data_IF_064168596518
#
_entry.id   IF_064168596518
#
_cell.length_a   1.000
_cell.length_b   1.000
_cell.length_c   1.000
_cell.angle_alpha   90.00
_cell.angle_beta   90.00
_cell.angle_gamma   90.00
#
_symmetry.space_group_name_H-M   'P 1'
#
loop_
_entity.id
_entity.type
_entity.pdbx_description
1 polymer ?
#
# COMPACT_ATOMS: atom_id res chain seq x y z
N UNK A 1 10.17 -8.73 -7.26
CA UNK A 1 10.92 -7.94 -8.64
C UNK A 1 10.32 -6.29 -8.71
N UNK A 2 11.10 -5.25 -8.07
CA UNK A 2 10.20 -4.13 -8.48
C UNK A 2 10.53 -3.59 -9.48
N UNK A 3 9.71 -3.11 -10.68
CA UNK A 3 9.96 -2.13 -11.51
C UNK A 3 9.24 -0.45 -11.59
N UNK A 4 10.32 0.01 -11.63
CA UNK A 4 10.06 1.60 -11.21
C UNK A 4 10.56 2.42 -12.60
N UNK A 5 9.14 3.34 -13.56
CA UNK A 5 10.17 3.93 -14.99
C UNK A 5 9.07 5.50 -14.49
N UNK A 6 10.07 6.00 -15.42
CA UNK A 6 9.18 7.48 -15.87
C UNK A 6 8.83 6.86 -17.32
N UNK A 7 6.93 7.56 -17.13
CA UNK A 7 6.30 7.67 -18.13
C UNK A 7 5.31 6.13 -17.84
N UNK A 8 4.60 6.02 -18.95
CA UNK A 8 3.59 5.42 -19.24
C UNK A 8 4.20 3.66 -19.32
N UNK A 9 3.78 2.68 -18.56
CA UNK A 9 3.99 1.65 -18.51
C UNK A 9 3.27 0.91 -20.03
N UNK A 10 4.06 0.52 -20.72
CA UNK A 10 3.65 -0.41 -22.03
C UNK A 10 3.74 -1.92 -21.58
N UNK A 11 2.77 -2.78 -21.15
CA UNK A 11 3.09 -3.64 -20.97
C UNK A 11 3.39 -4.87 -22.29
N UNK A 12 3.40 -4.41 -23.59
CA UNK A 12 2.89 -5.29 -24.77
C UNK A 12 5.15 -5.04 -25.28
N UNK A 13 5.44 -3.60 -24.97
CA UNK A 13 5.99 -2.95 -25.74
C UNK A 13 7.78 -3.05 -24.67
N UNK A 14 7.53 -3.34 -23.30
CA UNK A 14 8.39 -2.61 -22.14
C UNK A 14 9.09 -3.83 -22.04
N UNK A 15 9.49 -4.63 -22.67
CA UNK A 15 9.96 -6.16 -22.71
C UNK A 15 9.39 -7.21 -21.16
N UNK A 16 8.18 -6.54 -21.20
CA UNK A 16 7.56 -7.42 -20.12
C UNK A 16 7.06 -8.94 -20.46
N UNK A 17 6.90 -8.78 -21.61
CA UNK A 17 6.50 -10.17 -21.97
C UNK A 17 7.33 -11.12 -22.93
N UNK A 18 9.14 -10.28 -22.89
CA UNK A 18 10.19 -10.70 -23.40
C UNK A 18 11.13 -11.05 -22.04
N UNK A 19 10.77 -10.93 -20.85
CA UNK A 19 11.47 -11.38 -19.32
C UNK A 19 10.53 -12.86 -19.14
N UNK A 20 10.49 -13.90 -19.31
CA UNK A 20 10.09 -14.84 -19.25
C UNK A 20 9.62 -14.52 -17.69
N UNK A 21 8.64 -14.14 -17.59
CA UNK A 21 8.01 -13.94 -16.24
C UNK A 21 7.99 -15.22 -15.87
N UNK A 22 9.02 -15.60 -14.69
CA UNK A 22 8.95 -16.62 -14.55
C UNK A 22 7.31 -17.80 -13.73
N UNK A 23 7.16 -18.59 -14.52
CA UNK A 23 5.71 -19.14 -14.06
C UNK A 23 5.49 -19.38 -12.61
N UNK A 24 6.18 -18.72 -11.79
CA UNK A 24 5.83 -17.98 -10.04
C UNK A 24 5.60 -17.03 -9.96
N UNK A 25 5.13 -15.90 -10.75
CA UNK A 25 4.86 -14.77 -10.31
C UNK A 25 3.36 -14.93 -10.43
N UNK A 26 2.58 -14.68 -8.98
CA UNK A 26 1.08 -14.74 -8.38
C UNK A 26 0.51 -13.86 -8.76
N UNK A 27 1.12 -12.50 -8.44
CA UNK A 27 0.09 -10.78 -8.79
C UNK A 27 1.26 -10.07 -8.89
N UNK A 28 0.78 -8.85 -9.57
CA UNK A 28 1.06 -8.00 -10.46
C UNK A 28 0.25 -6.53 -9.41
N UNK A 29 1.34 -5.59 -8.85
CA UNK A 29 0.85 -4.19 -8.26
C UNK A 29 1.27 -3.02 -9.24
N UNK A 30 0.66 -2.23 -9.75
CA UNK A 30 1.05 -1.27 -10.57
C UNK A 30 0.40 0.13 -10.09
N UNK A 31 1.09 1.17 -9.57
CA UNK A 31 0.85 2.85 -9.50
C UNK A 31 1.55 3.54 -10.06
N UNK A 32 0.35 3.92 -11.09
CA UNK A 32 0.79 5.68 -11.79
C UNK A 32 0.29 6.67 -11.17
N UNK A 33 1.66 7.19 -10.68
CA UNK A 33 1.86 8.96 -10.01
C UNK A 33 1.86 9.76 -10.34
N UNK A 34 1.09 10.49 -10.97
CA UNK A 34 1.03 11.79 -11.08
C UNK A 34 1.63 13.06 -10.00
N UNK A 35 2.41 13.81 -10.19
CA UNK A 35 2.88 14.49 -9.47
C UNK A 35 2.26 15.62 -8.65
N UNK A 36 1.79 15.95 -7.23
CA UNK A 36 1.28 16.67 -6.45
C UNK A 36 1.83 17.66 -6.48
N UNK A 37 2.84 18.50 -7.26
CA UNK A 37 3.53 19.53 -7.30
C UNK A 37 4.58 19.90 -9.07
N UNK A 38 4.13 20.98 -8.85
CA UNK A 38 5.09 21.13 -10.54
C UNK A 38 6.72 21.05 -10.55
N UNK A 39 7.24 21.44 -9.26
CA UNK A 39 8.93 21.15 -8.80
C UNK A 39 9.01 19.79 -8.37
N UNK A 40 8.75 18.96 -8.39
CA UNK A 40 8.79 17.34 -8.05
C UNK A 40 9.43 16.51 -9.43
N UNK A 41 10.25 16.14 -9.18
CA UNK A 41 11.34 15.89 -10.27
C UNK A 41 10.68 14.25 -10.04
N UNK A 42 10.79 13.26 -10.74
CA UNK A 42 10.66 11.79 -10.87
C UNK A 42 12.03 11.27 -10.39
N UNK A 43 12.30 10.72 -8.91
CA UNK A 43 12.83 9.78 -8.63
C UNK A 43 12.98 8.86 -8.25
N UNK A 44 13.52 7.65 -8.61
CA UNK A 44 12.96 6.58 -8.14
C UNK A 44 12.73 6.17 -6.62
N UNK A 45 13.49 6.53 -5.70
CA UNK A 45 13.84 6.46 -4.48
C UNK A 45 12.47 7.76 -3.79
N UNK A 46 11.89 8.37 -4.82
CA UNK A 46 10.48 9.06 -4.11
C UNK A 46 9.00 8.73 -5.30
N UNK A 47 9.54 7.55 -5.57
CA UNK A 47 8.18 6.51 -6.68
C UNK A 47 7.76 5.33 -6.02
N UNK A 48 6.42 4.91 -6.29
CA UNK A 48 5.85 3.50 -5.88
C UNK A 48 6.57 2.62 -6.55
N UNK A 49 6.89 1.25 -5.85
CA UNK A 49 6.36 0.83 -4.27
C UNK A 49 7.46 1.38 -3.07
N UNK A 50 6.92 2.13 -2.06
CA UNK A 50 7.58 2.08 -1.04
C UNK A 50 7.84 0.75 -0.32
N UNK A 51 9.24 0.71 0.31
CA UNK A 51 9.64 -0.65 0.99
C UNK A 51 10.35 -0.87 2.74
N UNK A 52 10.54 -1.42 3.11
CA UNK A 52 10.96 -1.51 4.25
C UNK A 52 11.51 -2.60 4.76
N UNK A 53 11.97 -3.35 5.22
CA UNK A 53 12.58 -4.67 5.50
C UNK A 53 11.56 -5.67 5.00
N UNK A 54 10.57 -5.71 5.65
CA UNK A 54 9.12 -6.80 5.49
C UNK A 54 8.26 -6.51 4.53
N UNK A 55 7.91 -5.18 4.52
CA UNK A 55 7.00 -4.54 3.87
C UNK A 55 6.95 -4.05 2.37
N UNK A 56 5.95 -4.00 2.08
CA UNK A 56 6.06 -3.11 0.56
C UNK A 56 4.42 -2.81 0.39
N UNK A 57 4.04 -1.10 0.23
CA UNK A 57 3.53 -0.33 0.15
C UNK A 57 3.02 0.26 -1.17
N UNK A 58 2.08 0.67 -1.20
CA UNK A 58 1.46 0.81 -2.51
C UNK A 58 0.23 1.94 -2.40
N UNK A 59 0.30 3.40 -1.99
CA UNK A 59 -0.84 3.97 -1.37
C UNK A 59 -1.25 5.12 -2.75
N UNK A 60 -2.32 5.21 -2.45
CA UNK A 60 -2.91 6.28 -3.38
C UNK A 60 -3.79 7.04 -2.13
N UNK A 61 -3.34 8.39 -1.99
CA UNK A 61 -4.18 9.49 -0.85
C UNK A 61 -3.14 10.35 -0.34
N UNK A 62 -3.43 11.42 0.26
CA UNK A 62 -2.32 11.85 1.17
C UNK A 62 -2.50 12.28 2.67
N UNK A 63 -1.27 11.86 3.59
CA UNK A 63 -0.86 11.79 5.04
C UNK A 63 -1.25 12.58 5.31
N UNK A 64 -1.52 13.94 6.33
CA UNK A 64 -1.52 15.00 7.15
C UNK A 64 -0.78 14.43 8.37
N UNK A 65 -0.23 13.17 8.91
CA UNK A 65 0.30 13.65 10.16
C UNK A 65 1.84 12.58 10.14
N UNK A 66 2.22 12.42 8.66
CA UNK A 66 3.49 11.61 8.48
C UNK A 66 5.10 12.33 9.02
N UNK A 67 4.90 13.94 9.25
CA UNK A 67 6.23 13.96 10.11
C UNK A 67 5.82 13.54 11.30
N UNK A 68 4.85 13.71 12.37
CA UNK A 68 4.49 13.33 13.48
C UNK A 68 4.59 11.65 13.40
N UNK A 69 4.43 11.20 12.86
CA UNK A 69 5.22 9.58 12.62
C UNK A 69 6.54 9.24 12.81
N UNK A 70 6.96 9.93 11.88
CA UNK A 70 8.21 9.81 11.37
C UNK A 70 9.40 10.03 12.48
N UNK A 71 8.49 11.06 13.47
CA UNK A 71 9.49 11.94 14.76
C UNK A 71 9.13 10.92 15.70
N UNK A 72 8.23 10.26 15.76
CA UNK A 72 8.02 9.46 16.96
C UNK A 72 8.15 8.05 17.24
N UNK A 73 8.26 7.23 15.88
CA UNK A 73 8.18 6.21 15.65
C UNK A 73 9.36 5.93 14.60
N UNK A 74 10.16 6.80 13.99
CA UNK A 74 10.98 6.14 13.01
C UNK A 74 12.34 6.70 13.39
N UNK A 75 13.71 6.06 13.70
CA UNK A 75 14.31 6.58 14.33
C UNK A 75 15.97 6.80 13.31
N UNK A 76 15.08 6.75 11.78
CA UNK A 76 16.74 6.53 11.05
C UNK A 76 15.71 7.40 9.94
N UNK A 77 16.75 8.21 8.85
CA UNK A 77 16.43 9.07 7.73
C UNK A 77 15.30 8.30 6.94
N UNK A 78 14.51 8.69 6.36
CA UNK A 78 13.28 8.23 5.39
C UNK A 78 13.22 9.32 4.83
N UNK A 79 12.64 8.49 3.61
CA UNK A 79 12.34 9.44 2.49
C UNK A 79 11.41 10.55 2.92
N UNK A 80 11.32 11.71 2.40
CA UNK A 80 10.28 12.97 2.50
C UNK A 80 8.95 12.63 2.29
N UNK A 81 9.06 11.64 1.42
CA UNK A 81 7.56 11.21 1.01
C UNK A 81 6.60 10.78 2.26
N UNK A 82 5.36 11.36 2.38
CA UNK A 82 4.32 11.07 3.32
C UNK A 82 4.15 9.72 3.20
N UNK A 83 3.97 8.55 1.84
CA UNK A 83 4.04 7.22 2.05
C UNK A 83 5.07 6.48 2.91
N UNK A 84 6.32 7.39 2.50
CA UNK A 84 7.19 6.33 3.29
C UNK A 84 7.41 5.96 4.50
N UNK A 85 6.37 6.61 5.73
CA UNK A 85 5.99 6.16 6.73
C UNK A 85 5.47 4.99 7.22
N UNK A 86 4.43 4.77 6.31
CA UNK A 86 3.85 3.71 6.37
C UNK A 86 4.49 1.98 6.24
N UNK A 87 5.19 1.56 5.62
CA UNK A 87 6.35 0.27 5.63
C UNK A 87 7.06 0.45 6.58
N UNK A 88 7.94 1.52 7.20
CA UNK A 88 8.62 1.78 8.54
C UNK A 88 7.80 1.29 9.60
N UNK A 89 6.47 2.52 9.48
CA UNK A 89 5.47 1.84 10.88
C UNK A 89 4.92 0.74 10.81
N UNK A 90 4.64 -0.35 9.73
CA UNK A 90 4.31 -1.49 9.80
C UNK A 90 5.82 -2.19 9.70
N UNK A 91 7.13 -2.12 9.77
CA UNK A 91 7.97 -2.40 9.70
C UNK A 91 8.33 -2.60 11.64
N UNK A 92 8.44 -1.30 12.06
CA UNK A 92 8.25 -0.82 13.84
C UNK A 92 7.36 -1.73 14.47
N UNK A 93 6.44 -1.54 14.46
CA UNK A 93 5.65 -2.66 15.05
C UNK A 93 5.80 -4.14 14.96
N UNK A 94 6.22 -4.77 13.74
CA UNK A 94 6.80 -6.16 13.01
C UNK A 94 7.49 -6.47 14.38
N UNK A 95 8.72 -5.64 14.85
CA UNK A 95 9.88 -5.92 15.65
C UNK A 95 9.86 -6.36 16.89
N UNK A 96 8.63 -4.89 17.26
CA UNK A 96 7.88 -5.00 18.61
C UNK A 96 7.27 -5.96 19.07
N UNK A 97 6.35 -6.85 17.66
CA UNK A 97 5.84 -7.69 18.45
C UNK A 97 6.75 -9.05 18.55
N UNK A 98 7.98 -9.38 17.74
CA UNK A 98 8.80 -10.58 17.72
C UNK A 98 8.19 -11.63 17.36
N UNK A 99 7.26 -11.77 16.38
CA UNK A 99 6.84 -13.26 15.29
C UNK A 99 5.59 -13.21 16.30
N UNK A 100 4.89 -12.68 17.30
CA UNK A 100 4.20 -13.32 18.12
C UNK A 100 2.41 -12.52 17.41
N UNK A 101 2.26 -11.48 16.99
CA UNK A 101 1.31 -10.70 16.18
C UNK A 101 0.79 -11.13 14.99
N UNK A 102 -0.43 -11.18 14.69
CA UNK A 102 -0.23 -11.89 13.54
C UNK A 102 -0.65 -10.65 12.21
N UNK A 103 -0.01 -10.80 11.01
CA UNK A 103 0.02 -9.22 10.15
C UNK A 103 -1.06 -8.76 10.11
N UNK A 104 -2.50 -8.73 10.13
CA UNK A 104 -3.63 -7.80 10.19
C UNK A 104 -3.63 -6.95 11.67
N UNK A 105 -3.01 -7.57 12.69
CA UNK A 105 -3.06 -6.66 14.17
C UNK A 105 -2.05 -5.48 14.00
N UNK A 106 -0.67 -6.07 13.09
CA UNK A 106 0.30 -5.00 13.20
C UNK A 106 -0.26 -3.90 11.74
N UNK A 107 -0.82 -4.22 10.63
CA UNK A 107 -1.40 -3.36 9.78
C UNK A 107 -3.04 -2.48 10.30
N UNK A 108 -3.65 -3.00 11.27
CA UNK A 108 -4.72 -2.25 12.37
C UNK A 108 -3.51 -1.43 13.60
N UNK A 109 -2.91 -1.98 14.16
CA UNK A 109 -2.12 -0.72 14.80
C UNK A 109 -1.48 0.59 13.95
N UNK A 110 -0.84 0.11 12.83
CA UNK A 110 -0.18 1.03 11.64
C UNK A 110 -1.40 1.96 11.60
N UNK A 111 -2.97 1.63 10.97
CA UNK A 111 -3.69 2.12 10.42
C UNK A 111 -4.44 3.51 11.20
N UNK A 112 -4.78 2.73 12.43
CA UNK A 112 -5.40 3.46 13.44
C UNK A 112 -4.38 4.78 13.82
N UNK A 113 -2.53 4.97 13.50
CA UNK A 113 -2.11 5.90 13.42
C UNK A 113 -2.61 7.17 12.02
N UNK A 114 -2.26 6.35 11.19
CA UNK A 114 -2.77 7.34 10.03
C UNK A 114 -3.84 8.18 10.23
N UNK A 115 -3.58 9.79 9.85
CA UNK A 115 -4.60 10.76 9.45
C UNK A 115 -4.31 11.51 8.55
N UNK A 116 -5.28 11.48 7.51
CA UNK A 116 -5.79 11.79 6.35
C UNK A 116 -6.20 10.60 5.22
N UNK A 117 -6.22 10.53 3.73
CA UNK A 117 -6.68 9.41 3.58
C UNK A 117 -5.79 8.84 2.40
N UNK A 118 -6.21 7.56 2.29
CA UNK A 118 -5.40 6.53 1.82
C UNK A 118 -6.18 5.03 1.34
N UNK A 119 -6.19 4.88 0.14
CA UNK A 119 -6.35 3.28 -0.53
C UNK A 119 -4.81 2.75 -0.37
N UNK A 120 -4.75 1.91 0.06
CA UNK A 120 -3.70 1.18 0.22
C UNK A 120 -3.29 -0.36 -0.22
N UNK A 121 -2.36 -0.68 -0.74
CA UNK A 121 -2.35 -2.12 -0.97
C UNK A 121 -0.80 -2.59 0.03
N UNK A 122 -0.83 -3.05 0.82
CA UNK A 122 0.50 -3.85 1.97
C UNK A 122 0.76 -5.29 1.59
N UNK A 123 2.15 -5.40 1.49
CA UNK A 123 2.43 -6.49 0.78
C UNK A 123 4.25 -7.14 2.03
N UNK A 124 3.02 -8.36 3.07
CA UNK A 124 4.05 -8.47 3.51
C UNK A 124 5.05 -9.66 3.02
N UNK A 125 6.05 -8.93 2.54
CA UNK A 125 7.08 -10.14 1.95
C UNK A 125 8.36 -11.24 2.08
N UNK A 126 8.09 -11.02 3.65
CA UNK A 126 7.92 -12.59 4.34
C UNK A 126 7.44 -13.94 3.94
N UNK A 127 6.01 -13.49 3.75
CA UNK A 127 4.99 -14.54 3.70
C UNK A 127 4.41 -14.70 2.34
N UNK A 128 4.35 -13.42 1.80
CA UNK A 128 3.90 -12.63 0.12
C UNK A 128 2.52 -12.61 0.25
N UNK A 129 2.18 -12.39 1.49
CA UNK A 129 0.77 -12.26 2.02
C UNK A 129 0.07 -10.77 1.72
N UNK A 130 -0.90 -10.61 0.84
CA UNK A 130 -1.28 -9.53 0.41
C UNK A 130 -2.65 -8.77 0.89
N UNK A 131 -2.39 -7.64 1.26
CA UNK A 131 -3.75 -6.64 2.22
C UNK A 131 -4.42 -5.47 1.36
N UNK A 132 -5.37 -5.27 1.69
CA UNK A 132 -6.20 -4.20 0.96
C UNK A 132 -6.71 -3.54 2.67
N UNK A 133 -6.68 -2.12 2.45
CA UNK A 133 -7.43 -1.23 3.28
C UNK A 133 -7.17 0.16 2.63
N UNK A 134 -8.83 1.41 3.46
CA UNK A 134 -8.78 2.16 2.97
C UNK A 134 -9.72 3.18 3.95
N UNK A 135 -9.48 4.64 3.61
CA UNK A 135 -10.32 5.64 4.35
C UNK A 135 -10.10 6.66 3.49
N UNK A 136 -10.97 7.74 3.43
CA UNK A 136 -11.57 9.06 2.43
C UNK A 136 -10.96 8.48 1.18
N UNK A 137 -9.82 7.84 0.70
CA UNK A 137 -10.14 7.35 -0.82
C UNK A 137 -10.87 6.19 -1.21
N UNK A 138 -10.83 5.73 -2.92
CA UNK A 138 -11.43 5.38 -3.52
C UNK A 138 -10.80 3.77 -3.62
N UNK A 139 -11.02 2.60 -2.94
CA UNK A 139 -10.63 1.44 -3.52
C UNK A 139 -11.59 0.48 -4.21
N UNK A 140 -11.77 0.04 -5.27
CA UNK A 140 -12.33 -1.07 -5.22
C UNK A 140 -11.77 -2.58 -5.63
N UNK A 141 -12.34 -3.86 -5.38
CA UNK A 141 -11.84 -5.02 -5.38
C UNK A 141 -12.62 -6.09 -6.26
N UNK A 142 -12.53 -7.45 -6.77
CA UNK A 142 -13.47 -8.50 -7.17
C UNK A 142 -13.10 -9.78 -6.92
N UNK A 143 -13.71 -10.36 -7.48
CA UNK A 143 -14.06 -11.96 -6.91
C UNK A 143 -12.96 -12.87 -7.49
N UNK A 144 -12.04 -12.57 -8.38
CA UNK A 144 -10.79 -12.61 -9.11
C UNK A 144 -9.53 -12.28 -8.43
N UNK A 145 -9.26 -11.83 -7.23
CA UNK A 145 -8.40 -10.81 -6.37
C UNK A 145 -7.54 -9.63 -7.12
N UNK A 146 -8.72 -8.91 -8.48
CA UNK A 146 -8.27 -8.11 -8.65
C UNK A 146 -8.83 -6.67 -7.37
N UNK A 147 -7.80 -5.60 -7.58
CA UNK A 147 -8.30 -4.22 -7.44
C UNK A 147 -7.87 -2.88 -8.35
N UNK A 148 -7.74 -2.12 -7.92
CA UNK A 148 -8.08 -0.91 -8.00
C UNK A 148 -8.57 0.12 -7.66
N UNK A 149 -8.09 1.71 -8.08
CA UNK A 149 -8.68 2.87 -7.64
C UNK A 149 -9.63 3.71 -8.36
N UNK A 150 -9.41 2.72 -10.13
CA UNK A 150 -10.23 3.50 -10.94
C UNK A 150 -12.04 2.62 -11.02
N UNK A 151 -11.84 1.47 -10.51
CA UNK A 151 -13.05 0.29 -10.68
C UNK A 151 -13.08 -0.41 -11.36
N UNK A 152 -13.69 -0.51 -12.55
CA UNK A 152 -15.02 -1.33 -13.91
C UNK A 152 -15.65 -1.94 -12.79
N UNK A 153 -15.75 -2.78 -14.21
CA UNK A 153 -17.34 -4.27 -14.37
C UNK A 153 -16.88 -5.23 -13.13
N UNK A 154 -17.58 -5.77 -12.22
CA UNK A 154 -17.07 -6.75 -11.85
C UNK A 154 -16.65 -6.31 -10.62
N UNK A 155 -16.37 -5.05 -10.52
CA UNK A 155 -15.70 -4.89 -9.09
C UNK A 155 -16.46 -3.57 -7.99
N UNK A 156 -16.17 -4.00 -7.04
CA UNK A 156 -16.84 -3.86 -5.68
C UNK A 156 -16.25 -2.27 -4.74
N UNK A 157 -16.40 -1.71 -4.12
CA UNK A 157 -15.98 -0.53 -3.34
C UNK A 157 -15.79 -1.65 -1.84
N UNK A 158 -14.58 -1.60 -1.96
CA UNK A 158 -14.22 -1.77 -0.35
C UNK A 158 -14.48 -0.71 0.59
N UNK A 159 -15.24 -1.62 1.76
CA UNK A 159 -16.02 -0.51 2.93
C UNK A 159 -14.44 0.22 3.44
N UNK A 160 -14.68 1.11 4.21
CA UNK A 160 -13.79 1.83 5.02
C UNK A 160 -13.78 0.95 6.20
N UNK A 161 -12.43 1.27 6.87
CA UNK A 161 -12.10 0.55 8.22
C UNK A 161 -12.11 -0.90 8.25
N UNK A 162 -12.46 -1.73 7.27
CA UNK A 162 -12.05 -3.00 6.54
C UNK A 162 -10.68 -3.48 6.07
N UNK A 163 -9.97 -4.11 6.77
CA UNK A 163 -8.26 -4.76 6.40
C UNK A 163 -8.98 -6.39 5.49
N UNK A 164 -8.66 -6.32 4.33
CA UNK A 164 -8.66 -7.58 3.38
C UNK A 164 -7.60 -8.12 3.50
N UNK A 165 -7.65 -9.67 3.14
CA UNK A 165 -6.60 -10.22 2.84
C UNK A 165 -6.62 -11.04 1.84
N UNK A 166 -5.62 -11.35 0.07
CA UNK A 166 -5.69 -11.98 -0.36
C UNK A 166 -5.49 -13.55 -0.23
N UNK A 167 -6.06 -14.36 -0.69
CA UNK A 167 -6.24 -16.32 0.00
C UNK A 167 -5.60 -16.55 -1.45
N UNK A 168 -4.66 -17.41 -1.39
CA UNK A 168 -4.41 -18.38 -2.11
C UNK A 168 -5.49 -18.52 -3.93
N UNK A 169 -6.72 -19.06 -3.09
CA UNK A 169 -8.09 -19.20 -4.21
C UNK A 169 -8.26 -18.08 -4.92
N UNK A 170 -7.54 -16.64 -4.71
CA UNK A 170 -7.87 -15.74 -5.00
C UNK A 170 -9.19 -14.75 -4.53
N UNK A 171 -9.91 -15.25 -3.73
CA UNK A 171 -10.59 -15.06 -2.55
C UNK A 171 -10.24 -13.48 -1.56
N UNK A 172 -10.81 -12.25 -1.67
CA UNK A 172 -10.58 -11.74 -0.40
C UNK A 172 -11.64 -11.76 0.62
N UNK A 173 -10.81 -11.82 1.94
CA UNK A 173 -11.11 -12.09 2.55
C UNK A 173 -11.27 -10.80 3.99
N UNK A 174 -11.79 -11.15 4.74
CA UNK A 174 -12.20 -9.95 5.86
C UNK A 174 -11.46 -10.70 6.93
N UNK A 175 -10.37 -9.63 7.03
CA UNK A 175 -9.01 -10.70 8.56
C UNK A 175 -9.08 -9.54 9.77
N UNK A 176 -9.65 -8.26 9.68
CA UNK A 176 -9.22 -7.65 10.75
C UNK A 176 -10.32 -6.13 10.70
N UNK A 177 -10.40 -5.22 11.22
CA UNK A 177 -11.07 -3.88 11.11
C UNK A 177 -10.46 -2.99 11.94
N UNK A 178 -10.22 -1.57 11.57
CA UNK A 178 -9.86 0.13 12.25
C UNK A 178 -10.79 0.52 12.21
N UNK A 179 -10.68 1.43 13.47
CA UNK A 179 -11.25 2.62 13.26
C UNK A 179 -11.02 3.45 12.42
N UNK A 180 -11.89 4.11 11.58
CA UNK A 180 -11.74 5.34 10.46
C UNK A 180 -11.41 6.39 11.21
N UNK A 181 -10.86 7.54 10.93
CA UNK A 181 -10.66 9.35 11.38
C UNK A 181 -11.01 9.79 10.45
N UNK A 182 -12.21 10.65 10.36
CA UNK A 182 -12.67 11.56 9.52
C UNK A 182 -11.32 12.51 9.00
N UNK A 183 -11.05 12.18 7.56
CA UNK A 183 -10.35 12.89 6.97
C UNK A 183 -10.93 14.80 6.74
N UNK A 184 -11.73 14.76 7.03
CA UNK A 184 -12.52 16.29 7.05
C UNK A 184 -13.23 16.51 8.53
N UNK A 185 -12.16 17.33 9.32
CA UNK A 185 -12.45 18.22 10.35
C UNK A 185 -12.59 19.63 9.54
N UNK A 186 -14.19 19.79 8.68
CA UNK A 186 -14.47 21.17 8.14
C UNK A 186 -14.78 21.67 9.28
N UNK A 187 -13.78 23.07 10.18
CA UNK A 187 -14.68 23.92 10.54
C UNK A 187 -15.73 24.87 9.57
#
# INVERSE_FOLDING_TARGET
>A
MILKQKGTIDFDSDNLSDKKFDQYIEYYIGHVQAPTSAQREWLYDTSHPFESLSWSVVHNGVLTNYENIRAQYIDWDVNPVDTAVIPNLLQHFTEQCRDECPAHEIIKQTLELLEGTFALCMVDTDCNDVYLARQGSILHYNDKGDFSTLGGEGFKLLPEGVILMLKDNKEWVEVNKFNTKSPFLFL
#
